data_IF_602506156556
#
_entry.id   IF_602506156556
#
_cell.length_a   1.000
_cell.length_b   1.000
_cell.length_c   1.000
_cell.angle_alpha   90.00
_cell.angle_beta   90.00
_cell.angle_gamma   90.00
#
_symmetry.space_group_name_H-M   'P 1'
#
loop_
_entity.id
_entity.type
_entity.pdbx_description
1 polymer ?
#
# COMPACT_ATOMS: atom_id res chain seq x y z
N UNK A 1 -2.92 30.81 18.72
CA UNK A 1 -3.68 29.61 17.92
C UNK A 1 -3.29 28.84 17.14
N UNK A 2 -2.34 27.45 17.65
CA UNK A 2 -1.78 26.90 17.03
C UNK A 2 -2.10 25.44 16.47
N UNK A 3 -3.47 25.03 16.58
CA UNK A 3 -3.79 23.96 17.08
C UNK A 3 -4.20 23.64 15.30
N UNK A 4 -4.26 24.45 14.90
CA UNK A 4 -4.64 23.54 12.82
C UNK A 4 -3.91 23.05 12.32
N UNK A 5 -2.59 24.34 12.07
CA UNK A 5 -0.99 23.79 11.37
C UNK A 5 -0.80 22.27 11.07
N UNK A 6 -1.00 21.44 12.61
CA UNK A 6 -0.39 20.59 13.05
C UNK A 6 -1.37 19.41 12.24
N UNK A 7 -2.59 19.73 12.54
CA UNK A 7 -4.02 18.67 12.31
C UNK A 7 -3.55 18.33 10.68
N UNK A 8 -3.41 19.73 9.34
CA UNK A 8 -3.49 19.95 8.31
C UNK A 8 -2.37 19.13 7.95
N UNK A 9 -1.34 19.49 8.52
CA UNK A 9 -0.14 18.52 8.33
C UNK A 9 -0.19 17.59 8.36
N UNK A 10 -1.21 16.46 9.52
CA UNK A 10 -0.83 15.53 9.88
C UNK A 10 -2.31 14.56 8.54
N UNK A 11 -3.12 15.21 8.39
CA UNK A 11 -4.14 15.05 7.46
C UNK A 11 -3.88 14.87 5.98
N UNK A 12 -2.75 16.18 5.76
CA UNK A 12 -2.01 15.73 3.96
C UNK A 12 -1.47 14.27 4.15
N UNK A 13 -0.52 14.45 5.48
CA UNK A 13 0.44 12.99 5.31
C UNK A 13 -0.72 11.95 5.33
N UNK A 14 -1.57 11.34 5.97
CA UNK A 14 -2.30 10.64 5.86
C UNK A 14 -2.91 10.45 4.93
N UNK A 15 -3.89 11.75 3.94
CA UNK A 15 -4.08 11.36 2.44
C UNK A 15 -3.00 10.86 1.30
N UNK A 16 -1.59 11.16 1.51
CA UNK A 16 -0.33 11.03 0.90
C UNK A 16 -0.28 9.83 1.05
N UNK A 17 -0.14 9.13 2.58
CA UNK A 17 -0.26 7.40 2.71
C UNK A 17 -1.06 6.43 1.72
N UNK A 18 -2.25 6.87 1.78
CA UNK A 18 -3.68 6.51 1.13
C UNK A 18 -3.59 6.20 -0.49
N UNK A 19 -3.11 7.72 -0.78
CA UNK A 19 -2.87 7.50 -2.23
C UNK A 19 -1.56 6.80 -2.86
N UNK A 20 -0.28 6.80 -2.31
CA UNK A 20 0.28 5.85 -2.21
C UNK A 20 0.38 3.91 -2.38
N UNK A 21 -0.82 4.13 -1.38
CA UNK A 21 -1.12 2.61 -1.26
C UNK A 21 -2.12 2.32 -2.74
N UNK A 22 -2.93 3.21 -3.15
CA UNK A 22 -3.77 2.79 -4.07
C UNK A 22 -3.20 2.75 -4.87
N UNK A 23 -2.00 3.53 -5.07
CA UNK A 23 -1.16 3.66 -6.84
C UNK A 23 -0.19 2.45 -6.93
N UNK A 24 -0.04 2.05 -5.38
CA UNK A 24 0.90 0.87 -5.34
C UNK A 24 0.20 -0.43 -6.12
N UNK A 25 -1.19 -0.46 -5.28
CA UNK A 25 -2.50 -1.79 -6.00
C UNK A 25 -2.70 -1.47 -7.45
N UNK A 26 -2.81 -0.21 -8.24
CA UNK A 26 -3.12 -0.31 -9.54
C UNK A 26 -1.65 -0.89 -10.34
N UNK A 27 -0.58 -1.12 -9.78
CA UNK A 27 0.75 -1.47 -10.62
C UNK A 27 0.53 -2.46 -10.41
N UNK A 28 0.47 -3.26 -8.83
CA UNK A 28 0.53 -4.43 -8.72
C UNK A 28 -0.59 -5.13 -9.73
N UNK A 29 -1.74 -4.13 -9.38
CA UNK A 29 -3.23 -5.12 -10.42
C UNK A 29 -2.63 -5.47 -12.11
N UNK A 30 -1.85 -4.23 -12.77
CA UNK A 30 -1.74 -4.60 -14.05
C UNK A 30 -0.49 -5.73 -14.35
N UNK A 31 0.41 -5.59 -13.22
CA UNK A 31 1.92 -6.26 -13.27
C UNK A 31 0.65 -7.91 -13.35
N UNK A 32 0.05 -8.18 -12.52
CA UNK A 32 -0.26 -9.25 -12.08
C UNK A 32 -1.30 -9.82 -13.55
N UNK A 33 -1.83 -8.58 -14.36
CA UNK A 33 -2.66 -8.74 -15.83
C UNK A 33 -1.59 -9.21 -16.97
N UNK A 34 -0.27 -8.59 -17.18
CA UNK A 34 0.63 -8.62 -17.71
C UNK A 34 1.86 -9.91 -17.62
N UNK A 35 1.52 -10.81 -15.90
CA UNK A 35 2.29 -11.96 -15.64
C UNK A 35 1.23 -13.13 -16.29
N UNK A 36 -0.53 -13.20 -16.02
CA UNK A 36 -1.07 -13.53 -17.03
C UNK A 36 -0.98 -14.06 -18.33
N UNK A 37 -0.72 -12.86 -19.14
CA UNK A 37 -0.61 -12.44 -20.59
C UNK A 37 0.56 -13.28 -20.68
N UNK A 38 2.02 -13.22 -20.36
CA UNK A 38 3.04 -13.89 -20.65
C UNK A 38 3.03 -15.07 -20.31
N UNK A 39 2.50 -15.65 -19.15
CA UNK A 39 2.24 -16.92 -18.85
C UNK A 39 1.22 -17.97 -19.82
N UNK A 40 -0.03 -17.02 -20.29
CA UNK A 40 -0.53 -17.31 -21.64
C UNK A 40 0.32 -18.09 -22.44
N UNK A 41 0.86 -16.62 -22.80
CA UNK A 41 2.36 -16.93 -24.13
C UNK A 41 2.93 -17.89 -24.12
N UNK A 42 3.78 -18.36 -23.19
CA UNK A 42 3.97 -19.27 -22.66
C UNK A 42 3.51 -20.39 -22.97
N UNK A 43 2.24 -20.50 -22.89
CA UNK A 43 1.37 -21.90 -22.88
C UNK A 43 1.23 -22.33 -24.60
N UNK A 44 1.28 -21.01 -25.19
CA UNK A 44 0.69 -21.35 -26.35
C UNK A 44 1.74 -21.49 -27.76
N UNK A 45 3.40 -20.88 -27.33
CA UNK A 45 3.88 -20.79 -28.06
C UNK A 45 4.88 -22.01 -28.26
N UNK A 46 4.79 -22.10 -29.87
CA UNK A 46 5.59 -22.84 -30.60
C UNK A 46 6.14 -22.24 -31.79
N UNK A 47 7.49 -22.71 -32.12
CA UNK A 47 8.34 -22.44 -33.07
C UNK A 47 10.07 -22.49 -32.95
N UNK A 48 10.91 -22.09 -33.96
CA UNK A 48 11.81 -22.24 -34.15
C UNK A 48 12.53 -21.37 -32.90
N UNK A 49 11.70 -20.57 -32.30
CA UNK A 49 12.09 -19.23 -31.44
C UNK A 49 11.90 -19.55 -30.24
N UNK A 50 11.12 -20.22 -29.67
CA UNK A 50 10.60 -20.93 -28.43
C UNK A 50 11.52 -20.38 -27.44
N UNK A 51 12.26 -20.64 -27.51
CA UNK A 51 13.78 -21.20 -26.16
C UNK A 51 14.28 -19.79 -26.24
N UNK A 52 14.38 -18.75 -26.87
CA UNK A 52 14.50 -17.33 -27.04
C UNK A 52 13.65 -16.49 -26.30
N UNK A 53 12.66 -16.37 -26.79
CA UNK A 53 11.31 -16.08 -26.13
C UNK A 53 10.96 -16.18 -24.98
N UNK A 54 10.98 -17.28 -24.59
CA UNK A 54 10.67 -18.04 -23.31
C UNK A 54 12.10 -17.47 -22.10
N UNK A 55 13.16 -17.60 -22.60
CA UNK A 55 13.86 -16.88 -22.12
C UNK A 55 13.70 -15.31 -21.29
N UNK A 56 13.47 -14.94 -22.90
CA UNK A 56 13.16 -12.90 -22.52
C UNK A 56 11.73 -13.21 -21.27
N UNK A 57 10.93 -13.75 -21.91
CA UNK A 57 9.38 -13.82 -20.89
C UNK A 57 10.24 -14.05 -18.93
N UNK A 58 10.78 -14.67 -19.42
CA UNK A 58 11.06 -15.61 -17.61
C UNK A 58 12.03 -14.69 -17.09
N UNK A 59 12.57 -13.76 -17.66
CA UNK A 59 13.75 -13.06 -17.49
C UNK A 59 13.05 -11.18 -17.15
N UNK A 60 12.33 -11.05 -17.99
CA UNK A 60 11.22 -10.45 -17.59
C UNK A 60 10.40 -9.75 -16.38
N UNK A 61 9.70 -11.18 -16.19
CA UNK A 61 9.35 -12.13 -14.76
C UNK A 61 9.81 -11.07 -13.45
N UNK A 62 10.95 -11.94 -14.11
CA UNK A 62 11.68 -11.80 -12.71
C UNK A 62 12.58 -10.06 -11.96
N UNK A 63 12.89 -9.80 -13.12
CA UNK A 63 12.94 -8.09 -13.11
C UNK A 63 11.83 -7.68 -12.88
N UNK A 64 10.75 -7.50 -13.28
CA UNK A 64 9.40 -7.10 -12.93
C UNK A 64 9.09 -8.08 -11.39
N UNK A 65 8.78 -8.35 -11.10
CA UNK A 65 8.68 -9.25 -9.67
C UNK A 65 9.64 -8.64 -8.51
N UNK A 66 10.66 -8.09 -9.05
CA UNK A 66 11.74 -8.02 -7.80
C UNK A 66 11.88 -6.18 -7.53
N UNK A 67 11.61 -5.47 -8.63
CA UNK A 67 11.10 -3.85 -8.95
C UNK A 67 9.67 -3.59 -7.62
N UNK A 68 8.71 -4.85 -8.51
CA UNK A 68 7.31 -4.90 -7.65
C UNK A 68 7.80 -4.37 -5.41
N UNK A 69 8.58 -6.10 -5.77
CA UNK A 69 8.65 -6.04 -3.78
C UNK A 69 9.70 -4.92 -3.44
N UNK A 70 10.72 -4.46 -4.39
CA UNK A 70 10.96 -3.44 -3.79
C UNK A 70 10.26 -2.42 -3.49
N UNK A 71 9.24 -2.05 -4.57
CA UNK A 71 8.20 -1.27 -3.73
C UNK A 71 6.74 -1.36 -2.89
N UNK A 72 6.93 -2.50 -3.14
CA UNK A 72 5.87 -2.91 -1.67
C UNK A 72 6.61 -2.97 -0.60
N UNK A 73 7.85 -3.37 -1.00
CA UNK A 73 8.80 -2.87 0.68
C UNK A 73 8.37 -1.35 0.91
N UNK A 74 9.12 -0.41 -0.30
CA UNK A 74 8.80 1.35 0.19
C UNK A 74 7.19 1.65 0.87
N UNK A 75 6.25 1.29 0.20
CA UNK A 75 4.94 1.65 0.79
C UNK A 75 4.69 0.94 1.64
N UNK A 76 4.84 0.11 2.49
CA UNK A 76 4.36 -0.93 3.25
C UNK A 76 5.23 -1.04 4.37
N UNK A 77 6.63 -0.47 4.54
CA UNK A 77 7.55 -0.18 5.77
C UNK A 77 7.23 0.45 6.68
N UNK A 78 5.98 1.20 6.68
CA UNK A 78 5.61 1.90 7.93
C UNK A 78 4.26 0.99 8.32
N UNK A 79 3.89 0.54 7.47
CA UNK A 79 2.88 0.19 8.35
C UNK A 79 2.99 -1.46 9.12
N UNK A 80 4.25 -1.89 8.23
CA UNK A 80 4.82 -3.42 8.72
C UNK A 80 5.51 -3.24 10.25
N UNK A 81 6.15 -1.68 10.18
CA UNK A 81 6.90 -1.54 11.22
C UNK A 81 6.19 -0.58 12.30
N UNK A 82 5.15 -0.13 12.23
CA UNK A 82 4.04 0.42 12.80
C UNK A 82 2.79 -1.16 13.37
N UNK A 83 3.87 -1.88 14.53
CA UNK A 83 2.92 -2.63 15.20
C UNK A 83 1.75 -2.61 15.49
N UNK A 84 0.68 -3.31 15.26
CA UNK A 84 -0.93 -2.68 15.53
C UNK A 84 -1.48 -2.80 16.85
N UNK A 85 -0.55 -3.02 18.14
CA UNK A 85 -0.52 -2.69 19.43
C UNK A 85 -0.80 -1.20 19.02
N UNK A 86 -0.08 -0.42 18.65
CA UNK A 86 0.44 1.08 18.65
C UNK A 86 -0.70 1.70 18.14
N UNK A 87 -1.24 0.90 16.87
CA UNK A 87 -2.75 1.53 16.46
C UNK A 87 -3.55 1.53 17.36
N UNK A 88 -4.10 0.29 18.00
CA UNK A 88 -5.17 -0.29 18.95
C UNK A 88 -4.98 0.84 19.93
N UNK A 89 -3.75 1.04 20.59
CA UNK A 89 -3.48 2.14 21.38
C UNK A 89 -4.15 3.04 21.49
N UNK A 90 -3.42 4.09 20.01
CA UNK A 90 -3.90 5.12 19.53
C UNK A 90 -5.52 5.30 19.46
N UNK A 91 -6.13 4.37 18.76
CA UNK A 91 -7.56 4.13 19.00
C UNK A 91 -8.27 4.36 20.24
N UNK A 92 -7.89 3.33 21.15
CA UNK A 92 -8.44 3.80 22.61
C UNK A 92 -8.32 4.84 23.52
N UNK A 93 -7.01 5.78 22.68
CA UNK A 93 -6.72 7.01 23.47
C UNK A 93 -7.69 7.88 22.73
N UNK A 94 -8.02 8.16 21.51
CA UNK A 94 -8.87 8.82 21.01
C UNK A 94 -10.83 8.71 21.76
N UNK A 95 -10.85 7.24 21.49
CA UNK A 95 -11.81 7.08 21.99
C UNK A 95 -12.29 7.60 23.55
N UNK A 96 -11.31 7.50 24.30
CA UNK A 96 -11.14 7.96 25.74
C UNK A 96 -11.13 9.85 26.02
N UNK A 97 -10.31 9.96 24.77
CA UNK A 97 -10.50 12.05 24.63
C UNK A 97 -11.79 12.06 24.23
N UNK A 98 -12.55 11.75 23.39
CA UNK A 98 -14.02 12.06 22.91
C UNK A 98 -15.22 11.54 23.77
N UNK A 99 -14.65 10.24 24.86
CA UNK A 99 -15.94 10.11 25.92
C UNK A 99 -15.63 11.32 26.94
N UNK A 100 -14.60 11.55 27.52
CA UNK A 100 -14.57 12.95 28.16
C UNK A 100 -14.92 13.88 27.93
N UNK A 101 -14.94 14.37 26.47
CA UNK A 101 -15.05 15.85 25.63
C UNK A 101 -16.76 15.59 25.46
N UNK A 102 -17.63 14.34 25.68
CA UNK A 102 -19.29 14.30 25.50
C UNK A 102 -19.57 14.46 27.09
N UNK A 103 -18.96 13.67 28.28
CA UNK A 103 -19.46 13.83 29.39
C UNK A 103 -19.07 15.37 30.03
N UNK A 104 -17.91 16.22 30.21
CA UNK A 104 -17.42 17.40 30.10
C UNK A 104 -19.08 18.36 29.64
N UNK A 105 -19.12 18.53 27.69
CA UNK A 105 -20.30 19.04 27.67
C UNK A 105 -21.46 18.73 28.56
N UNK A 106 -21.79 17.38 28.44
CA UNK A 106 -23.33 17.02 29.57
C UNK A 106 -23.38 17.49 30.74
N UNK A 107 -21.98 17.79 31.05
CA UNK A 107 -21.82 18.43 32.79
C UNK A 107 -21.67 19.80 32.77
N UNK A 108 -21.91 20.66 31.68
CA UNK A 108 -22.38 22.03 31.70
C UNK A 108 -23.86 22.41 31.27
N UNK A 109 -24.41 21.25 30.91
CA UNK A 109 -25.70 21.56 29.90
C UNK A 109 -26.59 21.07 31.13
#
# INVERSE_FOLDING_TARGET
>A
MKLNKEEEKRFVDAKNKVKRIKNFYLHLALYSIVVALLLYNLYIIQGPYTDVITGLNISIMVLWTVIISIHAWSVFRGRLLFKKSWEDKKIEKILKEKEKENVETTFWE
#
